data_IF_487853726468
#
_entry.id   IF_487853726468
#
_cell.length_a   1.000
_cell.length_b   1.000
_cell.length_c   1.000
_cell.angle_alpha   90.00
_cell.angle_beta   90.00
_cell.angle_gamma   90.00
#
_symmetry.space_group_name_H-M   'P 1'
#
loop_
_entity.id
_entity.type
_entity.pdbx_description
1 polymer ?
#
# COMPACT_ATOMS: atom_id res chain seq x y z
N UNK A 1 -0.18 5.02 -9.47
CA UNK A 1 -1.35 5.71 -9.00
C UNK A 1 -2.99 5.28 -9.71
N UNK A 2 -2.64 5.17 -11.31
CA UNK A 2 -3.54 5.19 -12.00
C UNK A 2 -4.28 3.79 -11.89
N UNK A 3 -3.13 3.02 -12.05
CA UNK A 3 -3.92 1.40 -11.42
C UNK A 3 -4.76 1.06 -10.08
N UNK A 4 -4.02 1.55 -8.85
CA UNK A 4 -3.94 1.50 -7.76
C UNK A 4 -5.96 2.46 -7.65
N UNK A 5 -6.05 3.50 -8.15
CA UNK A 5 -7.33 4.27 -8.73
C UNK A 5 -8.11 3.25 -9.04
N UNK A 6 -7.91 2.78 -10.37
CA UNK A 6 -8.61 1.77 -10.89
C UNK A 6 -9.05 0.35 -10.35
N UNK A 7 -8.37 0.31 -9.36
CA UNK A 7 -8.25 -0.77 -8.43
C UNK A 7 -9.36 -0.49 -6.90
N UNK A 8 -9.76 0.34 -7.36
CA UNK A 8 -10.68 0.71 -5.69
C UNK A 8 -9.90 1.20 -4.32
N UNK A 9 -8.46 1.69 -4.75
CA UNK A 9 -7.85 2.49 -3.61
C UNK A 9 -8.45 4.00 -3.27
N UNK A 10 -8.62 4.07 -1.93
CA UNK A 10 -9.57 5.69 -1.33
C UNK A 10 -8.12 6.52 -1.33
N UNK A 11 -7.10 6.33 -0.91
CA UNK A 11 -5.80 7.03 -0.76
C UNK A 11 -4.72 5.97 -1.05
N UNK A 12 -3.77 7.32 -1.44
CA UNK A 12 -2.53 6.18 -1.84
C UNK A 12 -1.15 7.20 -1.19
N UNK A 13 -0.42 6.80 -0.49
CA UNK A 13 0.54 7.49 0.18
C UNK A 13 2.15 6.82 0.08
N UNK A 14 2.79 7.94 -0.58
CA UNK A 14 4.14 7.54 -0.40
C UNK A 14 4.92 7.99 0.43
N UNK A 15 5.74 7.30 0.51
CA UNK A 15 6.63 7.64 2.27
C UNK A 15 8.21 7.34 1.62
N UNK A 16 8.83 7.28 2.63
CA UNK A 16 10.45 7.57 3.39
C UNK A 16 10.54 6.02 3.77
N UNK A 17 11.15 5.26 3.18
CA UNK A 17 11.68 3.94 4.12
C UNK A 17 13.84 4.08 3.38
N UNK A 18 13.85 3.28 3.74
CA UNK A 18 15.47 3.46 4.21
C UNK A 18 15.95 2.88 3.12
N UNK A 19 15.76 2.48 2.45
CA UNK A 19 15.96 1.68 1.38
C UNK A 19 15.29 2.76 -0.19
N UNK A 20 14.95 3.79 0.18
CA UNK A 20 14.62 4.44 -0.93
C UNK A 20 15.59 5.54 -1.89
N UNK A 21 16.01 5.06 -2.94
CA UNK A 21 16.77 5.56 -3.71
C UNK A 21 16.44 7.27 -4.06
N UNK A 22 15.32 7.68 -4.04
CA UNK A 22 14.75 8.59 -4.54
C UNK A 22 15.10 9.78 -3.77
N UNK A 23 15.28 10.93 -4.45
CA UNK A 23 15.34 12.23 -3.05
C UNK A 23 14.50 12.92 -3.37
N UNK A 24 14.19 13.19 -2.20
CA UNK A 24 13.08 13.90 -1.66
C UNK A 24 12.59 15.63 -2.37
N UNK A 25 13.64 15.88 -3.30
CA UNK A 25 13.54 17.20 -3.60
C UNK A 25 12.46 17.08 -4.35
N UNK A 26 11.60 18.46 -4.71
CA UNK A 26 10.84 18.74 -5.22
C UNK A 26 9.37 18.00 -5.13
N UNK A 27 9.02 17.26 -3.78
CA UNK A 27 7.91 16.62 -3.84
C UNK A 27 6.46 17.24 -3.39
N UNK A 28 6.81 18.49 -3.81
CA UNK A 28 5.19 19.75 -3.46
C UNK A 28 4.88 19.29 -5.27
N UNK A 29 5.85 19.49 -6.19
CA UNK A 29 5.89 19.42 -7.79
C UNK A 29 4.76 17.95 -8.07
N UNK A 30 5.69 17.13 -7.46
CA UNK A 30 5.13 15.60 -7.93
C UNK A 30 4.26 15.04 -7.28
N UNK A 31 3.24 16.13 -6.04
CA UNK A 31 2.38 15.74 -5.37
C UNK A 31 1.00 16.64 -6.11
N UNK A 32 1.21 17.62 -7.10
CA UNK A 32 0.53 18.50 -7.94
C UNK A 32 0.10 17.57 -9.21
N UNK A 33 1.08 16.81 -9.67
CA UNK A 33 1.29 15.50 -10.83
C UNK A 33 0.65 14.48 -10.63
N UNK A 34 0.52 14.09 -9.24
CA UNK A 34 0.51 12.55 -8.69
C UNK A 34 -1.25 12.38 -8.52
N UNK A 35 -1.80 13.62 -7.92
CA UNK A 35 -3.31 13.88 -7.63
C UNK A 35 -3.60 14.40 -8.87
N UNK A 36 -3.64 15.11 -9.95
CA UNK A 36 -3.89 15.57 -11.23
C UNK A 36 -4.20 13.58 -11.82
N UNK A 37 -3.01 12.70 -11.75
CA UNK A 37 -3.05 11.61 -12.66
C UNK A 37 -4.36 10.62 -11.93
N UNK A 38 -4.65 10.86 -10.00
CA UNK A 38 -5.53 10.34 -9.50
C UNK A 38 -6.64 10.72 -9.88
N UNK A 39 -6.52 12.09 -10.27
CA UNK A 39 -8.18 13.10 -10.80
C UNK A 39 -8.17 12.30 -12.26
N UNK A 40 -7.60 12.18 -12.75
CA UNK A 40 -7.33 11.57 -14.39
C UNK A 40 -8.03 10.24 -14.50
N UNK A 41 -7.61 8.84 -13.51
CA UNK A 41 -7.62 7.91 -13.48
C UNK A 41 -8.97 7.67 -12.91
N UNK A 42 -9.97 8.38 -11.81
CA UNK A 42 -10.89 8.13 -11.03
C UNK A 42 -11.86 8.57 -12.23
N UNK A 43 -12.00 10.08 -12.77
CA UNK A 43 -12.83 9.91 -13.90
C UNK A 43 -13.09 8.86 -14.89
N UNK A 44 -11.75 8.25 -15.61
CA UNK A 44 -12.34 7.59 -16.62
C UNK A 44 -12.71 6.15 -15.96
N UNK A 45 -12.18 5.65 -14.91
CA UNK A 45 -12.53 4.54 -14.42
C UNK A 45 -14.70 4.91 -13.69
N UNK A 46 -15.13 5.79 -13.87
CA UNK A 46 -15.91 6.23 -13.36
C UNK A 46 -16.70 6.23 -12.02
N UNK A 47 -15.15 6.33 -11.08
CA UNK A 47 -15.03 6.60 -9.40
C UNK A 47 -15.87 8.05 -8.72
N UNK A 48 -16.91 7.90 -7.74
CA UNK A 48 -17.58 9.02 -7.43
C UNK A 48 -16.33 9.75 -6.50
N UNK A 49 -15.53 9.11 -6.29
CA UNK A 49 -14.33 9.62 -5.15
C UNK A 49 -13.11 9.66 -6.11
N UNK A 50 -12.38 11.08 -5.42
CA UNK A 50 -11.03 10.90 -6.15
C UNK A 50 -9.95 10.49 -5.32
N UNK A 51 -8.94 9.73 -5.45
CA UNK A 51 -8.29 9.30 -3.79
C UNK A 51 -7.24 9.91 -3.95
N UNK A 52 -7.14 10.89 -2.78
CA UNK A 52 -5.84 11.64 -2.48
C UNK A 52 -4.73 10.78 -2.40
N UNK A 53 -3.38 11.63 -3.19
CA UNK A 53 -1.82 11.19 -2.98
C UNK A 53 -1.26 12.02 -2.61
N UNK A 54 -0.79 11.82 -1.10
CA UNK A 54 0.00 12.38 -0.10
C UNK A 54 1.40 11.52 -0.04
N UNK A 55 2.15 12.61 0.54
CA UNK A 55 3.59 12.27 1.30
C UNK A 55 3.71 11.96 2.70
N UNK A 56 4.54 11.22 2.83
CA UNK A 56 4.79 11.41 4.48
C UNK A 56 6.20 11.28 4.96
N UNK A 57 6.36 11.99 5.61
CA UNK A 57 8.15 12.25 5.98
C UNK A 57 8.72 11.04 6.41
N UNK A 58 8.58 9.89 7.41
CA UNK A 58 8.91 8.97 7.86
C UNK A 58 7.84 7.15 7.84
N UNK A 59 9.07 6.38 7.73
CA UNK A 59 8.45 5.03 7.90
C UNK A 59 7.72 4.86 9.13
N UNK A 60 7.85 5.92 10.28
CA UNK A 60 7.13 5.60 11.54
C UNK A 60 5.53 6.21 11.38
N UNK A 61 6.14 7.63 10.96
CA UNK A 61 4.53 8.07 10.39
C UNK A 61 3.73 7.06 9.15
N UNK A 62 4.39 6.70 8.50
CA UNK A 62 3.43 5.35 7.49
C UNK A 62 2.97 4.25 8.48
N UNK A 63 3.94 3.77 9.00
CA UNK A 63 3.43 2.30 10.15
C UNK A 63 1.82 3.32 10.95
N UNK A 64 2.14 4.00 11.52
CA UNK A 64 1.18 5.01 12.71
C UNK A 64 -0.38 5.51 11.67
N UNK A 65 0.15 5.91 10.27
CA UNK A 65 -1.46 5.87 9.23
C UNK A 65 -1.82 4.96 9.38
N UNK A 66 -1.02 3.63 8.93
CA UNK A 66 -1.68 2.30 8.55
C UNK A 66 -2.76 1.48 9.38
N UNK A 67 -1.90 2.00 11.05
CA UNK A 67 -2.36 0.94 12.23
C UNK A 67 -4.03 1.70 12.81
N UNK A 68 -4.17 3.06 12.32
CA UNK A 68 -5.64 3.42 12.44
C UNK A 68 -6.88 2.49 11.25
N UNK A 69 -6.46 1.89 9.99
CA UNK A 69 -7.44 1.39 9.99
C UNK A 69 -7.41 -0.38 10.47
N UNK A 70 -8.42 -0.72 10.11
CA UNK A 70 -9.23 -2.04 10.79
C UNK A 70 -8.57 -3.02 10.77
N UNK A 71 -7.58 -3.41 9.81
CA UNK A 71 -6.56 -3.98 9.52
C UNK A 71 -5.09 -3.52 8.83
N UNK A 72 -3.79 -3.83 8.71
CA UNK A 72 -2.92 -3.43 7.96
C UNK A 72 -1.80 -4.85 7.44
N UNK A 73 -1.28 -4.72 6.21
CA UNK A 73 -0.85 -5.61 5.46
C UNK A 73 0.56 -5.28 5.16
N UNK A 74 1.57 -5.43 5.81
CA UNK A 74 2.85 -5.17 5.22
C UNK A 74 3.41 -6.46 4.45
N UNK A 75 3.98 -6.21 3.16
CA UNK A 75 4.40 -6.83 2.34
C UNK A 75 5.55 -7.02 2.52
N UNK A 76 6.38 -8.04 2.59
CA UNK A 76 7.59 -8.55 3.24
C UNK A 76 8.35 -9.50 2.17
N UNK A 77 9.47 -10.01 1.52
CA UNK A 77 10.04 -10.78 1.23
C UNK A 77 11.19 -12.11 1.67
N UNK A 78 10.68 -11.46 2.45
CA UNK A 78 12.10 -12.60 3.43
C UNK A 78 11.82 -12.40 5.37
N UNK A 79 11.89 -13.44 5.60
CA UNK A 79 12.36 -13.93 7.03
C UNK A 79 10.85 -14.56 7.40
N UNK A 80 10.66 -14.45 8.58
CA UNK A 80 8.73 -14.77 9.19
C UNK A 80 8.17 -13.99 8.87
N UNK A 81 6.91 -14.48 8.20
CA UNK A 81 5.45 -14.21 7.31
C UNK A 81 4.34 -14.98 7.09
N UNK A 82 3.95 -14.62 7.19
CA UNK A 82 2.70 -15.69 6.41
C UNK A 82 1.91 -14.92 5.28
N UNK A 83 1.51 -16.34 4.90
CA UNK A 83 0.31 -15.40 3.15
C UNK A 83 -0.39 -14.91 3.69
N UNK A 84 -0.12 -13.45 2.29
CA UNK A 84 -1.36 -12.46 2.25
C UNK A 84 -2.98 -13.19 2.34
N UNK A 85 -2.99 -14.46 1.73
CA UNK A 85 -4.36 -15.33 1.47
C UNK A 85 -4.79 -15.75 3.04
N UNK A 86 -3.61 -16.05 3.70
CA UNK A 86 -4.35 -16.58 5.08
C UNK A 86 -4.46 -15.17 5.84
N UNK A 87 -3.58 -13.83 5.67
CA UNK A 87 -3.95 -12.65 6.42
C UNK A 87 -5.36 -11.85 6.27
N UNK A 88 -5.49 -12.19 4.43
CA UNK A 88 -7.28 -11.73 4.38
C UNK A 88 -8.18 -12.23 4.85
N UNK A 89 -7.94 -13.71 5.25
CA UNK A 89 -9.54 -14.40 5.53
C UNK A 89 -10.29 -13.84 6.93
N UNK A 90 -11.33 -13.16 5.87
CA UNK A 90 -12.22 -12.57 7.32
C UNK A 90 -12.24 -10.89 6.33
N UNK A 91 -11.70 -10.56 5.20
CA UNK A 91 -11.77 -9.29 4.90
C UNK A 91 -13.16 -8.52 4.64
N UNK A 92 -14.02 -9.47 4.35
CA UNK A 92 -15.55 -9.36 3.70
C UNK A 92 -15.97 -8.33 4.73
N UNK A 93 -15.41 -8.47 6.09
CA UNK A 93 -16.43 -7.54 7.09
C UNK A 93 -15.10 -6.65 7.87
N UNK A 94 -14.48 -6.27 6.96
CA UNK A 94 -13.68 -4.94 7.11
C UNK A 94 -14.22 -3.69 6.65
N UNK A 95 -13.99 -2.62 7.36
CA UNK A 95 -14.88 -1.42 6.72
C UNK A 95 -13.25 -0.65 6.29
N UNK A 96 -12.29 -1.11 6.84
CA UNK A 96 -11.42 -0.13 6.40
C UNK A 96 -9.70 -1.31 6.34
N UNK A 97 -8.83 -1.29 5.87
CA UNK A 97 -7.82 -1.34 5.42
C UNK A 97 -6.39 -1.20 4.86
N UNK A 98 -5.44 -0.92 4.99
CA UNK A 98 -4.12 -0.36 4.40
C UNK A 98 -3.22 -1.71 4.03
N UNK A 99 -2.56 -1.19 3.28
CA UNK A 99 -1.48 -2.64 2.75
C UNK A 99 0.12 -1.74 2.34
N UNK A 100 1.39 -1.69 2.91
CA UNK A 100 1.96 -1.26 3.05
C UNK A 100 3.23 -1.92 1.79
N UNK A 101 3.76 -1.62 0.89
CA UNK A 101 4.55 -2.19 -0.12
C UNK A 101 6.27 -1.23 0.25
N UNK A 102 7.11 -2.15 -0.38
CA UNK A 102 8.80 -2.26 -0.06
C UNK A 102 8.57 -1.31 -1.39
N UNK A 103 10.24 -0.20 -1.53
CA UNK A 103 10.77 0.43 -2.56
C UNK A 103 11.14 -0.48 -3.23
N UNK A 104 12.40 -0.40 -4.76
CA UNK A 104 12.75 -1.56 -5.13
C UNK A 104 13.46 -2.30 -4.52
N UNK A 105 14.58 -1.81 -3.70
CA UNK A 105 15.59 -2.15 -2.80
C UNK A 105 14.74 -3.52 -1.50
N UNK A 106 13.78 -3.18 -1.52
CA UNK A 106 12.71 -3.98 -0.70
C UNK A 106 12.39 -3.01 0.38
N UNK A 107 12.26 -3.66 1.90
CA UNK A 107 12.60 -3.44 3.60
C UNK A 107 13.66 -4.02 3.60
N UNK A 108 14.05 -3.17 4.89
CA UNK A 108 14.96 -3.75 5.67
C UNK A 108 14.78 -4.38 6.93
N UNK A 109 15.05 -5.49 7.72
CA UNK A 109 14.68 -6.58 8.39
C UNK A 109 14.12 -5.69 9.52
N UNK A 110 14.72 -4.71 10.14
CA UNK A 110 13.95 -3.64 11.30
C UNK A 110 13.11 -3.12 11.20
N UNK A 111 12.83 -3.37 9.58
CA UNK A 111 11.63 -1.72 9.22
C UNK A 111 10.79 -3.12 9.50
N UNK A 112 10.56 -4.54 8.74
CA UNK A 112 9.72 -5.31 8.96
C UNK A 112 9.21 -5.97 10.36
N UNK A 113 10.39 -5.83 11.51
CA UNK A 113 10.07 -5.98 13.15
C UNK A 113 9.59 -4.69 13.59
N UNK A 114 9.28 -3.68 13.02
CA UNK A 114 8.75 -2.61 13.67
C UNK A 114 7.48 -2.37 12.98
N UNK A 115 7.09 -3.08 11.86
CA UNK A 115 5.74 -3.07 11.67
C UNK A 115 5.08 -4.26 12.14
N UNK A 116 5.84 -5.23 12.58
CA UNK A 116 5.03 -6.35 13.55
C UNK A 116 5.20 -5.91 14.96
N UNK A 117 5.88 -5.18 15.21
CA UNK A 117 5.68 -4.79 16.96
C UNK A 117 4.47 -3.43 17.00
N UNK A 118 3.74 -2.79 15.85
CA UNK A 118 2.60 -2.50 16.05
C UNK A 118 1.55 -2.81 15.34
N UNK A 119 1.82 -4.08 15.03
CA UNK A 119 0.79 -4.94 15.31
C UNK A 119 -0.06 -5.11 13.58
N UNK A 120 0.72 -4.94 12.49
CA UNK A 120 0.67 -5.25 10.98
C UNK A 120 0.86 -6.76 10.57
N UNK A 121 0.47 -6.92 10.13
CA UNK A 121 0.46 -8.69 9.24
C UNK A 121 1.48 -8.63 8.34
N UNK A 122 2.62 -9.26 8.67
CA UNK A 122 3.77 -9.63 7.68
C UNK A 122 3.44 -10.98 6.96
N UNK A 123 3.31 -10.05 5.52
CA UNK A 123 2.92 -11.07 4.65
C UNK A 123 3.42 -11.18 2.86
N UNK A 124 3.49 -12.35 2.83
CA UNK A 124 4.02 -12.68 1.99
C UNK A 124 3.19 -12.84 0.33
N UNK A 125 3.41 -12.59 -0.82
CA UNK A 125 2.40 -12.51 -1.96
C UNK A 125 3.38 -13.97 -3.21
N UNK A 126 3.53 -14.98 -2.04
CA UNK A 126 3.94 -16.05 -2.84
C UNK A 126 5.47 -16.05 -3.38
N UNK A 127 5.84 -17.23 -3.87
CA UNK A 127 7.20 -17.44 -4.44
C UNK A 127 7.93 -16.26 -5.45
N UNK A 128 6.98 -15.45 -5.79
CA UNK A 128 8.03 -15.01 -6.90
C UNK A 128 8.37 -13.23 -5.96
N UNK A 129 8.95 -12.80 -6.50
CA UNK A 129 9.15 -11.12 -6.31
C UNK A 129 8.86 -10.15 -7.25
N UNK A 130 7.58 -9.52 -6.91
CA UNK A 130 7.04 -8.20 -7.70
C UNK A 130 7.53 -7.25 -7.38
N UNK A 131 7.75 -5.86 -8.56
CA UNK A 131 8.54 -4.87 -8.52
C UNK A 131 7.67 -4.46 -7.89
N UNK A 132 8.00 -3.30 -7.53
CA UNK A 132 7.65 -2.19 -6.74
C UNK A 132 5.96 -1.44 -7.00
N UNK A 133 6.23 -1.11 -8.26
CA UNK A 133 4.72 -0.80 -8.84
C UNK A 133 3.74 -1.83 -9.09
N UNK A 134 4.45 -3.21 -8.78
CA UNK A 134 3.55 -4.21 -9.02
C UNK A 134 2.66 -4.48 -7.88
N UNK A 135 3.18 -4.95 -7.07
CA UNK A 135 3.29 -5.37 -5.35
C UNK A 135 1.86 -4.68 -5.05
N UNK A 136 1.83 -3.02 -5.21
CA UNK A 136 0.57 -2.76 -4.25
C UNK A 136 -0.69 -3.15 -5.44
N UNK A 137 -0.55 -2.74 -6.53
CA UNK A 137 -2.08 -3.33 -7.88
C UNK A 137 -2.24 -4.85 -7.09
N UNK A 138 -1.43 -5.49 -7.19
CA UNK A 138 -1.62 -7.23 -7.25
C UNK A 138 -2.31 -7.31 -5.54
N UNK A 139 -1.91 -6.72 -4.79
CA UNK A 139 -2.25 -6.72 -3.04
C UNK A 139 -3.38 -6.06 -3.03
N UNK A 140 -3.96 -4.93 -3.18
CA UNK A 140 -4.74 -4.32 -3.06
C UNK A 140 -5.90 -5.17 -3.98
N UNK A 141 -5.70 -5.36 -5.28
CA UNK A 141 -6.71 -6.28 -6.19
C UNK A 141 -6.96 -7.56 -5.34
N UNK A 142 -6.39 -7.91 -4.84
CA UNK A 142 -6.42 -9.61 -3.57
C UNK A 142 -7.73 -9.14 -2.38
N UNK A 143 -6.78 -7.94 -2.44
CA UNK A 143 -7.63 -7.57 -0.88
C UNK A 143 -9.48 -6.82 -1.17
N UNK A 144 -9.60 -5.96 -2.25
CA UNK A 144 -11.20 -5.56 -3.02
C UNK A 144 -11.76 -6.90 -3.27
N UNK A 145 -11.24 -7.76 -3.70
CA UNK A 145 -11.62 -9.29 -3.97
C UNK A 145 -11.93 -10.13 -2.97
N UNK A 146 -11.94 -10.63 -2.00
CA UNK A 146 -11.60 -11.21 -1.02
C UNK A 146 -12.48 -10.12 0.27
N UNK A 147 -12.77 -8.74 -0.02
CA UNK A 147 -13.84 -8.07 0.69
C UNK A 147 -15.22 -7.61 0.19
N UNK A 148 -15.11 -8.64 -0.72
CA UNK A 148 -16.42 -8.10 -2.31
C UNK A 148 -17.02 -7.00 -3.10
N UNK A 149 -15.59 -5.89 -2.78
CA UNK A 149 -15.36 -5.03 -3.58
C UNK A 149 -15.11 -5.20 -4.88
N UNK A 150 -15.02 -5.97 -5.51
CA UNK A 150 -14.64 -5.96 -7.13
C UNK A 150 -16.09 -7.06 -7.65
N UNK A 151 -16.90 -7.03 -6.79
CA UNK A 151 -18.41 -7.34 -8.27
C UNK A 151 -18.96 -6.58 -8.68
#
# INVERSE_FOLDING_TARGET
IQKCVESGAKEICFFRSERVVQRTEGVAKKLERWNRISEEAAKQSGRGIIPEVRWIDSFVEALDAAKQQEDAFFLYETGERESLRSALKGAEKLGSAAVITGPEGGFEPYEADMARKVGLHICSMGARILRCETAPVVALTALMYESGNLE
#
